data_IF_386120517512
#
_entry.id   IF_386120517512
#
_cell.length_a   1.000
_cell.length_b   1.000
_cell.length_c   1.000
_cell.angle_alpha   90.00
_cell.angle_beta   90.00
_cell.angle_gamma   90.00
#
_symmetry.space_group_name_H-M   'P 1'
#
loop_
_entity.id
_entity.type
_entity.pdbx_description
1 polymer ?
#
# COMPACT_ATOMS: atom_id res chain seq x y z
N UNK A 1 -41.14 29.01 -17.85
CA UNK A 1 -40.18 28.43 -17.10
C UNK A 1 -39.59 28.06 -18.43
N UNK A 2 -38.43 28.25 -18.82
CA UNK A 2 -38.17 27.64 -19.83
C UNK A 2 -36.96 26.75 -19.67
N UNK A 3 -37.14 25.15 -19.42
CA UNK A 3 -36.26 24.12 -19.24
C UNK A 3 -35.45 24.49 -20.11
N UNK A 4 -33.64 24.61 -20.03
CA UNK A 4 -32.75 24.87 -20.63
C UNK A 4 -32.54 23.60 -21.14
N UNK A 5 -32.57 23.61 -22.36
CA UNK A 5 -31.70 22.09 -23.01
C UNK A 5 -29.97 22.05 -22.56
N UNK A 6 -29.93 21.11 -21.48
CA UNK A 6 -28.50 20.96 -21.51
C UNK A 6 -27.78 21.11 -22.46
N UNK A 7 -26.84 21.84 -22.11
CA UNK A 7 -25.30 22.48 -23.56
C UNK A 7 -25.02 20.97 -23.33
N UNK A 8 -25.00 20.16 -24.45
CA UNK A 8 -24.31 19.01 -24.60
C UNK A 8 -22.47 19.76 -24.84
N UNK A 9 -21.37 19.40 -23.90
CA UNK A 9 -20.25 20.04 -24.32
C UNK A 9 -19.61 19.04 -24.97
N UNK A 10 -18.34 19.74 -25.38
CA UNK A 10 -17.13 19.27 -26.42
C UNK A 10 -16.58 18.44 -25.48
N UNK A 11 -16.44 16.72 -26.02
CA UNK A 11 -15.57 15.87 -25.59
C UNK A 11 -14.61 16.11 -25.51
N UNK A 12 -13.44 16.00 -24.58
CA UNK A 12 -11.71 16.14 -25.07
C UNK A 12 -11.37 14.63 -24.91
N UNK A 13 -10.34 14.18 -25.61
CA UNK A 13 -10.11 12.66 -25.51
C UNK A 13 -8.68 12.64 -25.12
N UNK A 14 -7.43 14.16 -25.45
CA UNK A 14 -6.18 14.09 -24.71
C UNK A 14 -6.04 15.10 -24.36
N UNK A 15 -4.82 15.56 -23.89
CA UNK A 15 -4.13 16.18 -23.12
C UNK A 15 -3.77 17.43 -23.89
N UNK A 16 -3.50 17.44 -25.72
CA UNK A 16 -3.31 17.85 -26.60
C UNK A 16 -4.17 18.63 -27.09
N UNK A 17 -5.85 18.30 -26.77
CA UNK A 17 -6.72 19.16 -26.81
C UNK A 17 -7.30 20.03 -26.18
N UNK A 18 -6.25 20.24 -25.20
CA UNK A 18 -6.25 21.08 -24.28
C UNK A 18 -5.48 22.10 -24.08
N UNK A 19 -6.10 23.54 -24.89
CA UNK A 19 -4.97 24.68 -25.22
C UNK A 19 -4.39 25.63 -24.36
N UNK A 20 -2.98 25.83 -23.94
CA UNK A 20 -2.29 26.77 -23.05
C UNK A 20 -3.27 27.51 -22.94
N UNK A 21 -3.68 28.26 -21.63
CA UNK A 21 -4.38 29.16 -20.80
C UNK A 21 -3.46 30.44 -20.74
N UNK A 22 -3.81 31.37 -21.26
CA UNK A 22 -2.30 32.67 -20.67
C UNK A 22 -3.76 33.80 -19.66
N UNK A 23 -4.77 33.36 -19.24
CA UNK A 23 -5.39 33.58 -18.30
C UNK A 23 -6.71 32.34 -17.72
N UNK A 24 -6.67 32.94 -15.71
CA UNK A 24 -7.59 32.38 -15.35
C UNK A 24 -8.92 32.11 -15.96
N UNK A 25 -9.42 33.11 -16.23
CA UNK A 25 -10.60 33.42 -17.43
C UNK A 25 -11.38 32.86 -18.98
N UNK A 26 -10.00 32.16 -19.34
CA UNK A 26 -9.71 31.81 -20.36
C UNK A 26 -10.36 30.17 -20.64
N UNK A 27 -9.57 29.82 -19.09
CA UNK A 27 -9.45 28.68 -18.94
C UNK A 27 -10.88 28.24 -18.36
N UNK A 28 -11.68 29.43 -17.25
CA UNK A 28 -12.92 28.89 -17.20
C UNK A 28 -14.18 29.08 -18.18
N UNK A 29 -14.12 29.89 -19.00
CA UNK A 29 -14.44 29.64 -20.12
C UNK A 29 -14.21 28.63 -20.95
N UNK A 30 -13.09 28.19 -21.16
CA UNK A 30 -12.81 26.61 -22.18
C UNK A 30 -14.07 25.97 -21.74
N UNK A 31 -13.37 25.70 -19.96
CA UNK A 31 -13.86 24.35 -19.01
C UNK A 31 -15.39 24.82 -18.90
N UNK A 32 -16.49 25.91 -19.02
CA UNK A 32 -17.59 25.69 -19.46
C UNK A 32 -18.43 25.37 -20.33
N UNK A 33 -17.81 25.07 -21.26
CA UNK A 33 -18.05 24.55 -22.90
C UNK A 33 -17.15 23.34 -23.63
N UNK A 34 -16.69 22.40 -22.70
CA UNK A 34 -15.92 21.14 -22.64
C UNK A 34 -15.92 20.55 -21.21
N UNK A 35 -15.41 19.23 -21.31
CA UNK A 35 -15.83 18.14 -20.74
C UNK A 35 -14.99 16.82 -21.17
N UNK A 36 -13.84 16.07 -20.20
CA UNK A 36 -13.19 15.29 -20.80
C UNK A 36 -14.22 13.71 -21.05
N UNK A 37 -13.85 13.28 -21.83
CA UNK A 37 -14.37 11.83 -22.23
C UNK A 37 -14.28 11.17 -21.21
N UNK A 38 -15.32 10.17 -20.91
CA UNK A 38 -15.78 9.18 -20.03
C UNK A 38 -14.04 7.87 -19.95
N UNK A 39 -13.71 7.97 -21.05
CA UNK A 39 -12.28 6.90 -21.40
C UNK A 39 -10.98 7.70 -21.41
N UNK A 40 -10.74 9.06 -21.07
CA UNK A 40 -9.89 10.03 -21.02
C UNK A 40 -8.78 9.79 -20.02
N UNK A 41 -9.53 8.84 -18.52
CA UNK A 41 -8.71 8.64 -17.62
C UNK A 41 -9.11 6.87 -17.55
N UNK A 42 -9.00 6.00 -18.55
CA UNK A 42 -8.96 4.64 -18.13
C UNK A 42 -7.85 4.32 -18.48
N UNK A 43 -7.15 3.12 -17.61
CA UNK A 43 -6.08 2.66 -17.96
C UNK A 43 -5.89 2.00 -19.18
N UNK A 44 -5.01 2.45 -20.25
CA UNK A 44 -4.71 1.83 -21.28
C UNK A 44 -4.58 0.23 -21.43
N UNK A 45 -4.49 -0.30 -22.47
CA UNK A 45 -4.59 -1.75 -22.76
C UNK A 45 -3.36 -2.23 -22.00
N UNK A 46 -2.05 -1.91 -22.45
CA UNK A 46 -0.66 -2.70 -21.83
C UNK A 46 -0.94 -2.07 -19.87
N UNK A 47 -1.44 -1.41 -19.18
CA UNK A 47 -1.70 -0.92 -17.92
C UNK A 47 -2.64 -2.22 -17.46
N UNK A 48 -3.66 -2.61 -18.58
CA UNK A 48 -4.39 -3.79 -17.98
C UNK A 48 -4.12 -4.90 -18.04
N UNK A 49 -3.13 -5.34 -18.66
CA UNK A 49 -2.63 -6.13 -18.62
C UNK A 49 -2.02 -6.56 -17.62
N UNK A 50 -1.79 -5.44 -16.84
CA UNK A 50 -0.78 -5.73 -15.66
C UNK A 50 -1.91 -6.25 -14.10
N UNK A 51 -2.32 -5.72 -14.54
CA UNK A 51 -4.04 -5.22 -13.34
C UNK A 51 -4.83 -7.04 -13.32
N UNK A 52 -4.86 -7.30 -14.82
CA UNK A 52 -5.13 -8.94 -14.83
C UNK A 52 -4.31 -9.98 -14.62
N UNK A 53 -2.70 -9.91 -14.44
CA UNK A 53 -2.14 -10.80 -13.96
C UNK A 53 -1.91 -10.63 -12.47
N UNK A 54 -1.84 -9.53 -12.07
CA UNK A 54 -1.96 -8.95 -10.48
C UNK A 54 -2.71 -9.94 -10.00
N UNK A 55 -4.28 -9.72 -10.66
CA UNK A 55 -5.39 -10.11 -10.17
C UNK A 55 -5.00 -12.12 -10.13
N UNK A 56 -4.75 -12.54 -11.19
CA UNK A 56 -4.53 -13.66 -11.10
C UNK A 56 -3.57 -14.55 -10.57
N UNK A 57 -2.42 -13.65 -10.24
CA UNK A 57 -1.78 -13.81 -8.71
C UNK A 57 -2.33 -14.43 -7.29
N UNK A 58 -3.05 -13.38 -7.17
CA UNK A 58 -4.39 -12.83 -5.86
C UNK A 58 -4.92 -14.01 -5.77
N UNK A 59 -5.82 -14.96 -7.29
CA UNK A 59 -6.49 -15.69 -6.81
C UNK A 59 -5.46 -17.20 -6.65
N UNK A 60 -4.73 -17.13 -7.65
CA UNK A 60 -3.78 -18.07 -7.48
C UNK A 60 -3.18 -18.32 -6.04
N UNK A 61 -3.05 -17.33 -5.13
CA UNK A 61 -2.33 -17.17 -3.75
C UNK A 61 -3.38 -17.56 -2.81
N UNK A 62 -4.48 -17.54 -3.17
CA UNK A 62 -5.88 -18.21 -2.46
C UNK A 62 -5.80 -19.27 -2.38
N UNK A 63 -5.86 -19.92 -3.55
CA UNK A 63 -6.01 -21.38 -3.45
C UNK A 63 -4.90 -22.34 -3.72
N UNK A 64 -3.15 -21.52 -3.33
CA UNK A 64 -2.57 -22.36 -2.86
C UNK A 64 -2.54 -22.38 -1.19
N UNK A 65 -3.31 -21.62 -0.59
CA UNK A 65 -3.64 -20.65 0.77
C UNK A 65 -4.55 -22.33 1.50
N UNK A 66 -5.20 -22.06 0.78
CA UNK A 66 -6.54 -23.54 0.79
C UNK A 66 -5.69 -25.06 1.10
N UNK A 67 -4.84 -24.88 0.69
CA UNK A 67 -3.69 -25.74 0.99
C UNK A 67 -3.27 -26.65 2.09
N UNK A 68 -2.75 -25.38 2.62
CA UNK A 68 -1.72 -25.34 3.91
C UNK A 68 -2.79 -25.70 5.17
N UNK A 69 -2.58 -27.06 5.49
CA UNK A 69 -3.01 -28.08 6.51
C UNK A 69 -3.20 -27.88 8.27
N UNK A 70 -1.81 -27.20 8.83
CA UNK A 70 -1.96 -27.21 9.63
C UNK A 70 -1.11 -25.41 9.83
N UNK A 71 -1.47 -23.81 9.82
CA UNK A 71 -1.75 -22.67 10.37
C UNK A 71 -1.48 -22.68 12.13
N UNK A 72 -1.08 -21.76 12.72
CA UNK A 72 -1.75 -20.84 13.90
C UNK A 72 -1.45 -22.06 15.15
N UNK A 73 -0.44 -22.46 15.24
CA UNK A 73 0.01 -23.17 16.93
C UNK A 73 0.44 -21.78 17.43
N UNK A 74 0.84 -21.28 16.28
CA UNK A 74 1.57 -19.73 17.59
C UNK A 74 0.67 -18.84 17.04
N UNK A 75 0.75 -17.57 17.75
CA UNK A 75 -0.13 -16.22 17.62
C UNK A 75 0.60 -15.23 16.43
N UNK A 76 1.96 -15.70 16.70
CA UNK A 76 2.84 -15.23 15.19
C UNK A 76 2.90 -15.28 14.21
N UNK A 77 1.99 -17.09 13.83
CA UNK A 77 1.97 -17.33 12.91
C UNK A 77 0.34 -16.85 12.29
N UNK A 78 -0.33 -16.80 13.27
CA UNK A 78 -1.91 -16.18 12.91
C UNK A 78 -1.85 -14.73 12.25
N UNK A 79 -0.51 -13.89 13.13
CA UNK A 79 -0.51 -12.33 12.92
C UNK A 79 0.14 -12.73 10.91
N UNK A 80 1.03 -13.44 11.15
CA UNK A 80 1.67 -13.38 9.92
C UNK A 80 0.64 -13.64 8.43
N UNK A 81 -0.04 -14.60 8.60
CA UNK A 81 -1.60 -15.00 7.73
C UNK A 81 -2.59 -13.62 7.82
N UNK A 82 -2.69 -12.73 9.04
CA UNK A 82 -3.62 -11.66 8.99
C UNK A 82 -3.02 -10.84 8.09
N UNK A 83 -1.71 -10.01 8.56
CA UNK A 83 -0.57 -9.36 7.44
C UNK A 83 -0.85 -9.69 5.88
N UNK A 84 -0.45 -11.20 5.73
CA UNK A 84 -0.50 -11.90 4.32
C UNK A 84 -2.33 -11.59 3.89
N UNK A 85 -3.30 -11.18 4.40
CA UNK A 85 -4.34 -10.86 4.60
C UNK A 85 -4.72 -9.49 3.54
N UNK A 86 -3.91 -8.40 4.73
CA UNK A 86 -4.32 -7.47 4.51
C UNK A 86 -3.05 -7.00 3.37
N UNK A 87 -1.86 -7.16 3.34
CA UNK A 87 -1.61 -6.67 1.98
C UNK A 87 -1.95 -7.08 0.56
N UNK A 88 -2.93 -8.69 0.68
CA UNK A 88 -3.76 -8.97 -0.82
C UNK A 88 -4.55 -7.51 -0.86
N UNK A 89 -5.64 -7.51 0.37
CA UNK A 89 -6.35 -6.70 -0.09
C UNK A 89 -6.06 -4.86 -0.03
N UNK A 90 -5.15 -4.81 0.48
CA UNK A 90 -4.56 -3.24 0.04
C UNK A 90 -4.03 -3.31 -1.29
N UNK A 91 -3.71 -4.79 -2.03
CA UNK A 91 -3.15 -4.85 -3.85
C UNK A 91 -4.63 -4.77 -4.09
N UNK A 92 -5.50 -5.16 -3.85
CA UNK A 92 -7.19 -5.53 -4.73
C UNK A 92 -7.90 -3.85 -4.73
N UNK A 93 -7.33 -3.16 -3.36
CA UNK A 93 -7.45 -1.49 -2.96
C UNK A 93 -6.96 -1.05 -4.35
N UNK A 94 -5.55 -0.99 -4.80
CA UNK A 94 -4.75 -0.25 -5.50
C UNK A 94 -5.16 -0.97 -7.14
N UNK A 95 -5.72 -2.08 -7.31
CA UNK A 95 -6.22 -2.59 -8.76
C UNK A 95 -7.81 -2.09 -9.02
N UNK A 96 -8.52 -1.68 -7.99
CA UNK A 96 -9.60 -1.42 -7.63
C UNK A 96 -9.45 0.25 -8.25
N UNK A 97 -9.14 0.96 -7.72
CA UNK A 97 -8.15 2.28 -8.39
C UNK A 97 -7.35 2.71 -9.40
N UNK A 98 -6.87 2.05 -10.01
CA UNK A 98 -5.97 1.91 -11.15
C UNK A 98 -7.29 1.53 -12.48
N UNK A 99 -8.17 0.00 -11.96
CA UNK A 99 -9.19 -0.12 -13.11
C UNK A 99 -10.43 1.39 -13.26
N UNK A 100 -10.74 2.29 -12.11
CA UNK A 100 -11.66 3.46 -11.69
C UNK A 100 -11.23 4.25 -12.83
N UNK A 101 -9.93 4.98 -12.44
CA UNK A 101 -9.23 6.19 -13.07
C UNK A 101 -7.84 6.68 -12.51
N UNK A 102 -7.19 6.68 -13.40
CA UNK A 102 -5.90 7.00 -13.61
C UNK A 102 -5.40 8.11 -12.29
N UNK A 103 -6.27 9.01 -11.95
CA UNK A 103 -6.53 10.02 -11.49
C UNK A 103 -6.11 9.30 -9.58
N UNK A 104 -6.59 8.85 -9.41
CA UNK A 104 -6.89 8.36 -8.39
C UNK A 104 -5.49 7.73 -7.61
N UNK A 105 -4.10 7.76 -8.52
CA UNK A 105 -2.94 7.55 -8.19
C UNK A 105 -2.57 7.89 -6.70
N UNK A 106 -2.71 9.12 -6.59
CA UNK A 106 -2.30 9.33 -4.82
C UNK A 106 -3.39 8.61 -4.02
N UNK A 107 -3.92 8.38 -4.03
CA UNK A 107 -4.85 7.35 -2.95
C UNK A 107 -4.11 5.81 -3.10
N UNK A 108 -3.52 5.69 -4.42
CA UNK A 108 -2.95 3.98 -4.72
C UNK A 108 -1.38 4.45 -4.11
N UNK A 109 -0.86 5.33 -4.10
CA UNK A 109 0.77 5.54 -3.42
C UNK A 109 0.75 5.77 -1.86
N UNK A 110 -0.81 6.11 -1.19
CA UNK A 110 -0.66 6.25 0.19
C UNK A 110 -1.06 4.47 0.97
N UNK A 111 -1.52 4.12 -0.37
CA UNK A 111 -2.04 2.24 0.11
C UNK A 111 -0.51 1.43 -0.10
N UNK A 112 0.19 1.87 -1.20
CA UNK A 112 1.39 1.29 -1.57
C UNK A 112 2.15 1.27 -0.22
N UNK A 113 2.80 2.48 0.43
CA UNK A 113 3.55 2.63 1.24
C UNK A 113 2.92 1.46 2.76
N UNK A 114 1.07 1.50 2.98
CA UNK A 114 1.13 0.94 4.03
C UNK A 114 1.52 -0.54 3.55
N UNK A 115 1.21 -1.61 2.38
CA UNK A 115 1.75 -2.55 2.17
C UNK A 115 3.16 -2.66 2.31
N UNK A 116 4.03 -1.58 2.27
CA UNK A 116 5.56 -1.81 2.33
C UNK A 116 5.64 -2.03 3.69
N UNK A 117 5.12 -1.32 4.75
CA UNK A 117 5.15 -1.19 6.32
C UNK A 117 4.48 -2.66 6.43
N UNK A 118 3.62 -3.08 6.12
CA UNK A 118 2.92 -4.49 6.10
C UNK A 118 4.02 -5.77 5.91
N UNK A 119 4.60 -5.38 4.72
CA UNK A 119 5.24 -6.52 3.95
C UNK A 119 6.63 -6.32 4.92
N UNK A 120 7.01 -5.31 5.47
CA UNK A 120 8.43 -5.37 6.24
C UNK A 120 8.15 -6.22 7.81
N UNK A 121 6.74 -5.84 8.08
CA UNK A 121 6.54 -6.44 9.49
C UNK A 121 6.14 -7.89 9.24
N UNK A 122 5.35 -8.73 7.99
CA UNK A 122 5.49 -10.05 7.88
C UNK A 122 6.40 -10.68 7.60
N UNK A 123 7.29 -10.01 6.75
CA UNK A 123 8.84 -10.23 6.66
C UNK A 123 10.08 -10.77 7.34
N UNK A 124 9.92 -9.82 8.52
CA UNK A 124 10.09 -9.53 9.87
C UNK A 124 10.18 -11.23 10.33
N UNK A 125 8.53 -11.32 10.98
CA UNK A 125 7.76 -12.32 11.40
C UNK A 125 8.83 -13.72 11.13
N UNK A 126 8.62 -13.62 9.63
CA UNK A 126 8.66 -14.75 8.38
C UNK A 126 10.06 -15.55 8.69
N UNK A 127 11.27 -14.35 8.63
CA UNK A 127 12.39 -14.73 8.62
C UNK A 127 12.93 -15.23 9.28
N UNK A 128 12.66 -14.94 10.81
CA UNK A 128 13.09 -15.84 11.84
C UNK A 128 12.63 -17.43 11.57
N UNK A 129 13.55 -17.76 11.64
CA UNK A 129 13.46 -19.23 11.91
C UNK A 129 12.78 -20.57 12.97
N UNK A 130 13.34 -19.38 13.95
CA UNK A 130 13.05 -19.91 15.64
C UNK A 130 11.34 -19.82 16.13
N UNK A 131 10.39 -20.75 16.05
CA UNK A 131 8.53 -20.45 16.39
C UNK A 131 8.80 -19.06 17.89
N UNK A 132 9.55 -19.71 18.67
CA UNK A 132 9.54 -19.16 19.99
C UNK A 132 10.24 -17.45 19.69
N UNK A 133 11.05 -17.07 18.88
CA UNK A 133 12.11 -15.95 18.33
C UNK A 133 10.65 -15.30 17.70
N UNK A 134 9.84 -15.91 16.92
CA UNK A 134 8.62 -15.08 16.36
C UNK A 134 8.27 -14.56 17.37
N UNK A 135 7.53 -15.48 17.98
CA UNK A 135 6.20 -14.69 19.19
C UNK A 135 7.52 -13.80 19.87
N UNK A 136 8.48 -14.04 20.03
CA UNK A 136 9.30 -12.16 20.69
C UNK A 136 9.09 -11.13 19.64
N UNK A 137 9.30 -11.59 18.64
CA UNK A 137 9.10 -10.19 17.30
C UNK A 137 7.83 -9.59 17.69
N UNK A 138 6.99 -10.52 17.83
CA UNK A 138 5.44 -10.13 17.82
C UNK A 138 4.76 -9.49 19.14
N UNK A 139 5.50 -9.73 20.10
CA UNK A 139 5.65 -9.35 21.61
C UNK A 139 6.51 -7.36 21.41
N UNK A 140 7.50 -7.68 21.15
CA UNK A 140 7.89 -6.22 20.49
C UNK A 140 7.10 -5.48 19.71
N UNK A 141 6.29 -6.01 19.00
CA UNK A 141 5.10 -4.82 17.49
C UNK A 141 4.19 -4.55 18.76
N UNK A 142 3.74 -5.47 19.89
CA UNK A 142 2.16 -5.10 20.97
C UNK A 142 3.32 -4.17 21.80
N UNK A 143 4.39 -4.08 22.30
CA UNK A 143 5.06 -3.21 23.27
C UNK A 143 4.78 -1.92 22.53
N UNK A 144 5.05 -2.17 20.99
CA UNK A 144 5.42 -0.74 20.50
C UNK A 144 3.81 -0.18 20.04
N UNK A 145 2.86 -0.83 20.25
CA UNK A 145 1.30 0.03 20.38
C UNK A 145 0.85 0.14 21.52
N UNK A 146 1.20 -0.26 22.74
CA UNK A 146 1.38 -0.20 24.06
C UNK A 146 1.81 1.10 24.11
N UNK A 147 2.64 1.90 23.77
CA UNK A 147 3.45 2.74 23.70
C UNK A 147 2.87 3.77 23.11
N UNK A 148 2.54 3.30 22.23
CA UNK A 148 1.87 4.57 20.98
C UNK A 148 0.37 4.82 21.86
N UNK A 149 -0.44 3.78 22.15
CA UNK A 149 -1.32 4.30 22.83
C UNK A 149 -1.36 5.04 24.12
N UNK A 150 -0.13 4.58 25.03
CA UNK A 150 0.15 5.48 26.25
C UNK A 150 0.05 6.71 25.71
N UNK A 151 1.12 7.09 24.90
CA UNK A 151 1.20 8.74 24.48
C UNK A 151 -0.16 9.27 23.50
N UNK A 152 -1.15 8.23 23.27
CA UNK A 152 -2.29 8.82 23.05
C UNK A 152 -3.17 9.59 23.84
N UNK A 153 -3.06 8.34 25.32
CA UNK A 153 -4.11 8.56 25.88
C UNK A 153 -3.25 10.02 27.14
N UNK A 154 -2.47 10.16 26.99
CA UNK A 154 -1.63 11.11 27.90
C UNK A 154 -1.75 12.51 27.16
N UNK A 155 -1.77 12.62 25.73
CA UNK A 155 -2.29 13.80 24.81
C UNK A 155 -3.55 13.67 25.18
N UNK A 156 -4.86 13.30 25.19
CA UNK A 156 -5.84 13.20 25.50
C UNK A 156 -5.96 13.74 26.71
N UNK A 157 -5.12 13.46 27.98
CA UNK A 157 -5.75 13.96 29.02
C UNK A 157 -5.27 15.49 29.08
N UNK A 158 -4.61 16.12 28.74
CA UNK A 158 -3.41 16.85 28.39
C UNK A 158 -4.30 18.20 27.36
N UNK A 159 -5.17 17.36 26.64
CA UNK A 159 -6.07 18.47 25.87
C UNK A 159 -7.65 18.26 26.74
N UNK A 160 -7.93 17.82 27.93
CA UNK A 160 -8.86 17.87 28.39
C UNK A 160 -10.02 17.12 27.81
N UNK A 161 -10.14 16.02 26.74
CA UNK A 161 -10.74 15.86 25.73
C UNK A 161 -11.41 14.59 26.29
N UNK A 162 -12.55 14.60 26.84
CA UNK A 162 -14.01 13.80 27.68
C UNK A 162 -13.27 12.16 28.09
N UNK A 163 -13.47 11.84 29.16
CA UNK A 163 -13.39 11.17 30.02
C UNK A 163 -13.78 9.87 29.02
N UNK A 164 -14.80 9.52 28.09
CA UNK A 164 -15.33 8.59 27.51
C UNK A 164 -14.34 7.94 26.56
N UNK A 165 -13.56 8.71 25.81
CA UNK A 165 -12.95 8.22 25.03
C UNK A 165 -11.51 8.26 25.40
N UNK A 166 -10.74 8.33 26.14
CA UNK A 166 -9.82 8.12 27.48
C UNK A 166 -9.79 6.44 28.29
N UNK A 167 -11.30 6.05 27.96
CA UNK A 167 -11.91 5.41 29.33
C UNK A 167 -11.50 4.08 27.88
N UNK A 168 -12.27 4.16 26.82
CA UNK A 168 -12.51 3.40 25.48
C UNK A 168 -10.70 2.84 25.27
N UNK A 169 -9.95 3.93 25.02
CA UNK A 169 -8.11 3.16 24.38
C UNK A 169 -7.61 2.84 25.59
N UNK A 170 -8.27 3.01 26.64
CA UNK A 170 -7.41 2.56 28.16
C UNK A 170 -7.77 1.38 27.90
N UNK A 171 -9.23 1.05 28.20
CA UNK A 171 -9.12 -0.60 27.96
C UNK A 171 -8.98 -1.56 26.71
N UNK A 172 -8.54 -0.65 25.20
CA UNK A 172 -8.48 -1.13 24.48
C UNK A 172 -6.75 -1.65 25.05
N UNK A 173 -5.83 -0.57 25.68
CA UNK A 173 -4.67 -0.72 25.53
C UNK A 173 -4.66 -2.00 27.09
N UNK A 174 -5.52 -2.43 27.94
CA UNK A 174 -5.59 -3.69 28.74
C UNK A 174 -5.82 -4.80 28.08
N UNK A 175 -6.52 -4.46 27.03
CA UNK A 175 -6.78 -5.97 26.03
C UNK A 175 -5.61 -6.60 25.28
N UNK A 176 -4.50 -5.39 24.86
CA UNK A 176 -3.58 -5.45 24.52
C UNK A 176 -2.42 -6.30 25.09
N UNK A 177 -2.11 -5.70 26.40
CA UNK A 177 -1.45 -5.95 27.90
C UNK A 177 -1.97 -7.68 28.36
N UNK A 178 -3.18 -8.29 28.21
CA UNK A 178 -3.73 -9.33 28.42
C UNK A 178 -2.82 -9.97 26.95
N UNK A 179 -3.67 -9.84 26.00
CA UNK A 179 -3.25 -10.97 24.84
C UNK A 179 -1.93 -10.59 24.99
N UNK A 180 -1.02 -10.28 25.54
CA UNK A 180 1.16 -10.06 24.93
C UNK A 180 1.14 -10.85 26.51
N UNK A 181 0.59 -10.64 27.62
CA UNK A 181 0.73 -11.74 28.74
C UNK A 181 0.47 -13.19 28.61
N UNK A 182 -0.87 -13.00 27.55
CA UNK A 182 -1.20 -14.88 27.38
C UNK A 182 -0.07 -15.41 26.61
N UNK A 183 0.36 -14.93 25.09
CA UNK A 183 1.86 -15.33 24.66
C UNK A 183 2.82 -15.47 25.40
N UNK A 184 3.49 -14.96 26.30
CA UNK A 184 4.42 -14.37 27.00
C UNK A 184 4.51 -15.70 28.50
N UNK A 185 3.12 -16.19 28.99
CA UNK A 185 3.20 -17.43 29.61
C UNK A 185 2.98 -18.58 29.21
N UNK A 186 3.26 -18.56 27.60
CA UNK A 186 3.38 -19.99 26.75
C UNK A 186 5.05 -20.19 26.67
N UNK A 187 5.43 -18.79 27.01
CA UNK A 187 6.99 -18.99 26.67
C UNK A 187 8.08 -18.46 27.55
N UNK A 188 7.95 -18.28 29.19
CA UNK A 188 8.30 -18.19 29.91
C UNK A 188 9.70 -17.65 30.14
N UNK A 189 10.85 -18.32 28.75
CA UNK A 189 12.27 -18.28 29.06
C UNK A 189 12.51 -17.15 28.43
N UNK A 190 11.53 -16.36 27.41
CA UNK A 190 11.36 -15.02 26.94
C UNK A 190 11.28 -13.85 27.35
N UNK A 191 11.15 -13.75 28.16
CA UNK A 191 10.71 -12.48 28.93
C UNK A 191 11.60 -11.31 28.82
N UNK A 192 12.60 -11.80 29.05
CA UNK A 192 13.97 -10.81 29.00
C UNK A 192 14.12 -10.12 27.84
N UNK A 193 13.89 -10.94 26.95
CA UNK A 193 14.15 -10.21 25.11
C UNK A 193 13.14 -9.65 24.79
N UNK A 194 12.25 -9.94 25.51
CA UNK A 194 10.93 -9.17 24.85
C UNK A 194 10.82 -7.74 25.02
N UNK A 195 11.59 -7.25 26.47
CA UNK A 195 11.32 -5.71 26.61
C UNK A 195 12.32 -5.09 25.38
N UNK A 196 13.08 -6.00 24.89
CA UNK A 196 13.57 -4.78 24.00
C UNK A 196 12.35 -4.23 23.00
N UNK A 197 12.82 -3.10 22.29
CA UNK A 197 11.87 -2.00 21.32
C UNK A 197 12.45 -2.95 20.53
N UNK A 198 10.54 -2.84 19.63
CA UNK A 198 10.87 -3.44 18.36
C UNK A 198 12.11 -1.93 17.34
N UNK A 199 12.64 -3.13 15.96
CA UNK A 199 13.51 -2.23 15.51
C UNK A 199 12.74 -0.80 14.60
N UNK A 200 13.04 0.10 14.23
CA UNK A 200 12.87 1.15 13.04
C UNK A 200 12.23 -0.04 11.65
N UNK A 201 12.05 0.86 11.00
CA UNK A 201 11.43 0.37 9.47
C UNK A 201 12.50 0.03 8.69
N UNK A 202 13.16 1.06 8.85
CA UNK A 202 14.89 1.17 8.52
C UNK A 202 15.65 -0.66 8.86
N UNK A 203 15.73 -0.39 9.94
CA UNK A 203 15.96 -1.42 10.70
C UNK A 203 15.73 -2.45 10.34
N UNK A 204 14.36 -2.52 10.41
CA UNK A 204 13.92 -3.74 9.92
C UNK A 204 13.75 -4.49 8.60
N UNK A 205 13.96 -3.76 7.15
CA UNK A 205 14.53 -3.78 6.09
C UNK A 205 15.71 -4.21 6.26
N UNK A 206 16.53 -3.73 7.01
CA UNK A 206 18.04 -3.87 6.75
C UNK A 206 18.17 -5.29 7.10
N UNK A 207 17.66 -6.24 8.31
CA UNK A 207 17.66 -7.11 9.51
C UNK A 207 17.12 -8.49 8.05
N UNK A 208 15.98 -7.91 7.09
CA UNK A 208 15.60 -8.41 5.99
C UNK A 208 16.31 -8.56 5.09
N UNK A 209 17.46 -7.87 4.97
CA UNK A 209 17.99 -8.13 3.55
C UNK A 209 17.38 -7.53 2.53
N UNK A 210 16.62 -6.36 2.81
CA UNK A 210 15.78 -6.00 2.17
C UNK A 210 16.14 -4.10 1.87
N UNK A 211 16.74 -3.50 2.32
CA UNK A 211 17.33 -1.90 2.11
C UNK A 211 16.76 -1.30 0.99
N UNK A 212 16.42 -1.97 0.07
CA UNK A 212 16.09 -1.03 -1.23
C UNK A 212 14.26 -1.12 -1.21
N UNK A 213 13.66 -1.61 -0.03
CA UNK A 213 12.34 -1.32 0.14
C UNK A 213 12.05 -0.07 0.98
N UNK A 214 13.08 0.25 1.79
CA UNK A 214 13.35 1.34 3.22
C UNK A 214 13.24 2.55 1.85
N UNK A 215 14.20 2.95 0.73
CA UNK A 215 14.12 3.76 -0.29
C UNK A 215 12.68 3.93 -0.70
N UNK A 216 11.66 2.53 -0.99
CA UNK A 216 10.37 3.67 -2.11
C UNK A 216 9.58 3.88 -0.59
N UNK A 217 9.76 3.38 0.83
CA UNK A 217 8.96 3.97 1.51
C UNK A 217 8.88 5.06 2.20
N UNK A 218 10.35 5.88 2.32
CA UNK A 218 10.47 7.22 2.21
C UNK A 218 9.88 7.94 0.74
N UNK A 219 10.31 7.25 0.04
CA UNK A 219 9.82 8.23 -1.36
C UNK A 219 8.25 8.47 -0.70
N UNK A 220 7.62 7.26 -0.96
CA UNK A 220 5.65 7.07 -0.86
C UNK A 220 5.57 8.14 0.47
N UNK A 221 6.34 8.22 1.46
CA UNK A 221 5.70 9.09 2.37
C UNK A 221 6.02 10.84 2.59
N UNK A 222 6.50 11.00 1.37
CA UNK A 222 5.93 12.22 0.50
C UNK A 222 3.96 12.32 0.73
N UNK A 223 3.63 11.34 0.06
CA UNK A 223 2.45 11.11 -0.40
C UNK A 223 1.50 11.43 0.86
N UNK A 224 2.02 10.45 1.87
CA UNK A 224 1.16 10.17 2.76
C UNK A 224 1.08 11.52 3.64
N UNK A 225 2.06 12.00 4.01
CA UNK A 225 2.30 13.42 4.51
C UNK A 225 1.99 14.53 3.60
N UNK A 226 1.39 14.42 2.64
CA UNK A 226 1.13 15.81 1.88
C UNK A 226 2.22 16.64 1.69
N UNK A 227 3.73 16.55 1.61
CA UNK A 227 4.52 17.43 1.44
C UNK A 227 4.52 18.15 0.16
N UNK A 228 4.72 19.16 -0.05
CA UNK A 228 5.28 19.95 -1.30
C UNK A 228 5.76 18.81 -2.68
N UNK A 229 6.56 17.66 -1.94
CA UNK A 229 7.15 16.62 -3.23
C UNK A 229 5.63 16.07 -3.82
N UNK A 230 4.60 15.97 -2.84
CA UNK A 230 3.24 15.23 -3.02
C UNK A 230 2.38 15.79 -4.54
N UNK A 231 3.04 16.91 -4.32
CA UNK A 231 2.43 17.63 -5.57
C UNK A 231 2.98 17.96 -6.49
N UNK A 232 3.96 17.44 -6.82
CA UNK A 232 4.83 17.68 -8.32
C UNK A 232 4.22 16.42 -8.90
N UNK A 233 3.36 15.72 -9.00
CA UNK A 233 2.28 15.01 -10.02
C UNK A 233 0.82 15.68 -10.82
N UNK A 234 0.94 16.79 -10.31
CA UNK A 234 0.46 17.92 -10.46
C UNK A 234 1.00 19.26 -11.16
N UNK A 235 2.42 19.13 -11.48
CA UNK A 235 3.35 20.37 -11.84
C UNK A 235 4.31 19.97 -12.74
N UNK A 236 3.87 19.92 -14.22
CA UNK A 236 4.75 20.16 -14.83
C UNK A 236 5.61 21.83 -15.76
N UNK A 237 6.94 21.69 -15.61
CA UNK A 237 7.57 22.70 -15.37
C UNK A 237 7.96 23.59 -14.21
N UNK A 238 8.93 23.68 -13.31
CA UNK A 238 9.31 24.96 -13.03
C UNK A 238 10.26 25.88 -13.66
N UNK A 239 9.45 26.24 -14.78
CA UNK A 239 10.38 27.29 -15.73
C UNK A 239 9.42 27.71 -16.24
N UNK A 240 9.21 28.95 -15.96
CA UNK A 240 8.26 30.42 -16.41
C UNK A 240 6.91 29.88 -17.61
N UNK A 241 6.64 28.85 -17.51
CA UNK A 241 5.53 28.11 -18.40
C UNK A 241 4.37 27.00 -17.67
N UNK A 242 4.90 27.28 -16.49
CA UNK A 242 3.97 25.77 -15.67
C UNK A 242 2.53 25.24 -16.34
N UNK A 243 2.65 24.38 -16.89
CA UNK A 243 1.18 23.67 -17.26
C UNK A 243 0.86 23.14 -15.69
N UNK A 244 -0.27 24.15 -15.34
CA UNK A 244 -1.35 23.14 -14.25
C UNK A 244 -2.17 22.39 -14.39
N UNK A 245 -2.15 21.18 -13.64
CA UNK A 245 -3.43 20.14 -14.30
C UNK A 245 -3.17 19.02 -13.43
N UNK A 246 -4.20 18.17 -13.65
CA UNK A 246 -4.17 16.65 -13.32
C UNK A 246 -3.71 15.93 -14.30
N UNK A 247 -2.29 15.80 -14.70
CA UNK A 247 -1.94 15.64 -15.60
C UNK A 247 -1.09 14.08 -15.42
N UNK A 248 -2.27 13.26 -14.62
CA UNK A 248 -1.72 11.93 -14.29
C UNK A 248 -1.82 10.90 -15.47
N UNK A 249 -0.46 10.98 -16.40
CA UNK A 249 -0.44 9.61 -17.15
C UNK A 249 -0.27 8.18 -16.56
N UNK A 250 -0.30 7.27 -17.62
CA UNK A 250 -0.31 6.01 -16.91
C UNK A 250 1.10 5.01 -16.38
N UNK A 251 2.31 5.80 -16.88
CA UNK A 251 3.68 5.77 -16.45
C UNK A 251 3.47 6.14 -14.64
N UNK A 252 3.12 6.58 -14.66
CA UNK A 252 3.09 7.34 -13.10
C UNK A 252 2.47 6.08 -12.17
N UNK A 253 1.63 5.26 -12.47
CA UNK A 253 1.00 3.67 -11.80
C UNK A 253 2.38 2.99 -11.89
N UNK A 254 3.12 2.98 -12.27
CA UNK A 254 4.40 2.19 -12.60
C UNK A 254 5.06 1.44 -10.57
N UNK A 255 5.08 2.59 -9.89
CA UNK A 255 5.78 2.54 -8.60
C UNK A 255 4.71 1.34 -7.89
N UNK A 256 3.20 1.70 -7.56
CA UNK A 256 2.31 1.56 -7.01
C UNK A 256 2.35 -0.02 -7.40
N UNK A 257 2.00 -0.27 -8.85
CA UNK A 257 2.00 -1.70 -9.44
C UNK A 257 3.05 -2.62 -9.05
N UNK A 258 4.32 -1.82 -9.08
CA UNK A 258 5.11 -3.10 -9.08
C UNK A 258 5.80 -2.99 -7.86
N UNK A 259 5.02 -2.19 -6.50
CA UNK A 259 4.91 -2.56 -5.57
C UNK A 259 4.15 -4.03 -4.98
N UNK A 260 2.76 -3.88 -5.39
CA UNK A 260 1.74 -4.73 -5.39
C UNK A 260 2.24 -6.44 -5.31
N UNK A 261 3.08 -6.24 -6.87
CA UNK A 261 3.80 -7.21 -7.54
C UNK A 261 4.90 -7.99 -6.79
N UNK A 262 5.64 -7.15 -6.44
CA UNK A 262 6.88 -7.29 -5.86
C UNK A 262 6.92 -7.75 -4.10
N UNK A 263 6.06 -7.12 -3.79
CA UNK A 263 5.10 -7.77 -2.25
C UNK A 263 4.63 -8.96 -2.04
N UNK A 264 3.85 -9.23 -3.08
CA UNK A 264 2.86 -10.80 -3.34
C UNK A 264 3.73 -11.94 -3.89
N UNK A 265 4.46 -11.26 -4.65
CA UNK A 265 5.46 -12.39 -4.88
C UNK A 265 6.14 -13.15 -3.79
N UNK A 266 7.27 -12.13 -3.23
CA UNK A 266 7.81 -12.63 -2.30
C UNK A 266 7.31 -12.62 -1.03
N UNK A 267 6.51 -12.31 -0.16
CA UNK A 267 5.20 -12.90 0.69
C UNK A 267 4.73 -14.31 0.85
N UNK A 268 4.04 -13.59 -0.39
CA UNK A 268 3.37 -15.47 -0.88
C UNK A 268 4.01 -16.47 -1.21
N UNK A 269 5.09 -16.48 -1.74
CA UNK A 269 6.36 -17.67 -1.57
C UNK A 269 6.93 -17.43 -0.59
N UNK A 270 6.93 -16.39 0.47
CA UNK A 270 7.78 -17.36 2.01
C UNK A 270 6.76 -17.77 3.17
N UNK A 271 5.30 -17.36 2.57
CA UNK A 271 4.67 -17.39 4.12
C UNK A 271 4.23 -19.12 3.00
N UNK A 272 4.19 -19.50 2.19
CA UNK A 272 3.87 -20.95 1.21
C UNK A 272 5.30 -21.75 2.03
N UNK A 273 6.50 -21.42 1.63
CA UNK A 273 7.42 -22.16 2.38
C UNK A 273 7.96 -22.22 3.82
N UNK A 274 6.90 -21.75 4.40
CA UNK A 274 6.71 -21.37 5.98
C UNK A 274 5.98 -22.12 6.63
N UNK A 275 4.68 -22.78 6.02
CA UNK A 275 3.61 -23.11 5.97
C UNK A 275 3.31 -24.29 5.68
N UNK A 276 4.46 -25.16 4.82
CA UNK A 276 4.45 -26.52 4.05
C UNK A 276 3.66 -26.08 2.45
N UNK A 277 3.30 -25.37 2.17
CA UNK A 277 2.43 -25.14 1.11
C UNK A 277 3.61 -25.55 -0.21
N UNK A 278 3.30 -24.82 -1.45
CA UNK A 278 4.22 -25.20 -2.93
C UNK A 278 3.96 -23.48 -3.75
N UNK A 279 5.38 -22.87 -3.13
CA UNK A 279 5.36 -21.94 -3.63
C UNK A 279 5.34 -21.87 -5.38
N UNK A 280 5.49 -23.02 -5.91
CA UNK A 280 5.88 -22.93 -7.28
C UNK A 280 4.91 -23.21 -7.89
N UNK A 281 3.45 -23.42 -7.42
CA UNK A 281 2.27 -23.42 -7.62
C UNK A 281 1.54 -21.80 -7.87
N UNK A 282 2.32 -20.82 -6.86
CA UNK A 282 1.83 -19.51 -6.59
C UNK A 282 2.04 -18.89 -8.03
N UNK A 283 3.02 -19.00 -8.55
CA UNK A 283 3.81 -18.14 -9.74
C UNK A 283 4.70 -18.91 -10.61
N UNK A 284 4.20 -19.40 -11.62
CA UNK A 284 4.71 -19.75 -12.88
C UNK A 284 5.34 -18.79 -13.53
N UNK A 285 6.23 -19.47 -14.69
CA UNK A 285 7.50 -18.39 -15.05
C UNK A 285 6.62 -17.89 -16.12
N UNK A 286 5.54 -18.33 -16.51
CA UNK A 286 4.79 -17.19 -17.77
C UNK A 286 4.52 -16.18 -17.40
N UNK A 287 3.73 -16.01 -16.49
CA UNK A 287 3.18 -15.15 -15.84
C UNK A 287 4.41 -14.43 -14.90
N UNK A 288 5.04 -14.54 -14.46
CA UNK A 288 6.41 -13.58 -14.18
C UNK A 288 6.62 -13.15 -15.47
N UNK A 289 7.12 -13.68 -16.58
CA UNK A 289 7.65 -13.10 -17.42
C UNK A 289 6.16 -11.86 -18.37
N UNK A 290 5.40 -12.13 -18.22
CA UNK A 290 4.29 -11.29 -18.78
C UNK A 290 4.17 -10.23 -18.40
N UNK A 291 4.37 -10.47 -16.72
CA UNK A 291 4.36 -8.91 -15.62
C UNK A 291 5.29 -8.10 -15.93
N UNK A 292 6.03 -8.94 -15.80
CA UNK A 292 7.63 -8.07 -15.92
C UNK A 292 8.34 -7.57 -17.37
N UNK A 293 7.57 -7.78 -18.39
CA UNK A 293 7.39 -7.33 -20.09
C UNK A 293 6.65 -5.93 -19.66
N UNK A 294 5.58 -6.06 -18.97
CA UNK A 294 4.09 -5.16 -18.61
C UNK A 294 4.72 -3.90 -18.35
N UNK A 295 5.23 -4.04 -17.14
CA UNK A 295 5.70 -3.48 -16.07
C UNK A 295 7.16 -2.26 -17.07
N UNK A 296 7.94 -2.96 -17.63
CA UNK A 296 9.11 -2.70 -18.26
C UNK A 296 8.31 -1.48 -19.03
N UNK A 297 7.58 -2.03 -20.04
CA UNK A 297 6.59 -1.24 -20.87
C UNK A 297 6.11 0.18 -20.03
N UNK A 298 5.50 -0.25 -19.27
CA UNK A 298 5.01 1.12 -18.23
C UNK A 298 5.85 1.87 -18.06
N UNK A 299 7.15 1.89 -17.73
CA UNK A 299 8.34 2.03 -17.46
C UNK A 299 8.93 2.59 -18.59
N UNK A 300 9.05 2.16 -19.65
CA UNK A 300 9.51 3.34 -21.16
C UNK A 300 8.46 3.94 -21.38
N UNK A 301 7.55 3.83 -21.43
CA UNK A 301 6.40 5.09 -21.84
C UNK A 301 6.40 6.41 -21.22
N UNK A 302 7.56 6.60 -19.71
CA UNK A 302 8.32 7.66 -19.70
C UNK A 302 8.90 9.16 -20.21
N UNK A 303 9.47 8.32 -21.00
CA UNK A 303 10.56 8.47 -22.02
C UNK A 303 10.02 8.66 -23.89
N UNK A 304 8.61 8.60 -23.61
CA UNK A 304 8.22 9.15 -25.14
C UNK A 304 7.35 10.66 -24.55
#
# INVERSE_FOLDING_TARGET
MTQSVPKKLTEIHSWEEVPDFNSESKEADYWANHSLAADFFQPPQFMRIILEEIQLLLEQLVDCLGEIQESGKWEAEKTAADFLRLIRRDIEGILCLANQDLRLLPPALIIARSILETFGNLMWILDETDANQREIRLVRMINKEIKETERYIKNLKELGLGSSETDKISADKQLLEKYKNDILSNCPQLEKDSNNNMPTFKQITAEINRQKIYLWYASLSHSTHASHAATWIYKESLGNSGTFGEIIKAYHWYTPLYICYYTLCIAGRKFLQEFAGNPDRFIDGEIQNRLEKALKSLQENREQ
#
